data_IF_588739364391
#
_entry.id   IF_588739364391
#
_cell.length_a   1.000
_cell.length_b   1.000
_cell.length_c   1.000
_cell.angle_alpha   90.00
_cell.angle_beta   90.00
_cell.angle_gamma   90.00
#
_symmetry.space_group_name_H-M   'P 1'
#
loop_
_entity.id
_entity.type
_entity.pdbx_description
1 polymer ?
#
# COMPACT_ATOMS: atom_id res chain seq x y z
N UNK A 1 -31.58 11.22 43.58
CA UNK A 1 -30.22 11.25 43.87
C UNK A 1 -29.70 9.92 43.79
N UNK A 2 -30.40 8.55 44.09
CA UNK A 2 -29.79 7.25 44.01
C UNK A 2 -30.04 6.65 42.69
N UNK A 3 -31.58 7.11 42.30
CA UNK A 3 -31.43 6.30 40.51
C UNK A 3 -30.42 7.17 39.21
N UNK A 4 -29.76 8.13 39.60
CA UNK A 4 -28.80 8.74 38.70
C UNK A 4 -27.48 8.00 38.61
N UNK A 5 -27.27 7.84 39.78
CA UNK A 5 -25.89 6.38 40.26
C UNK A 5 -25.95 5.10 39.73
N UNK A 6 -27.34 4.84 39.69
CA UNK A 6 -27.71 3.44 38.66
C UNK A 6 -27.73 3.50 37.62
N UNK A 7 -27.97 4.68 37.07
CA UNK A 7 -28.02 4.64 35.46
C UNK A 7 -26.52 4.99 34.83
N UNK A 8 -25.99 6.00 35.60
CA UNK A 8 -24.75 5.68 35.41
C UNK A 8 -23.66 4.39 35.34
N UNK A 9 -24.09 3.54 36.36
CA UNK A 9 -23.13 2.32 36.66
C UNK A 9 -23.72 1.41 35.40
N UNK A 10 -24.92 1.46 35.21
CA UNK A 10 -25.88 0.84 33.99
C UNK A 10 -25.03 1.25 32.49
N UNK A 11 -25.24 2.73 32.37
CA UNK A 11 -24.13 2.60 31.16
C UNK A 11 -22.68 2.45 31.35
N UNK A 12 -21.94 3.01 32.19
CA UNK A 12 -20.69 2.07 32.57
C UNK A 12 -20.65 0.43 32.24
N UNK A 13 -21.32 -0.20 33.11
CA UNK A 13 -21.68 -1.39 32.58
C UNK A 13 -21.58 -2.00 31.27
N UNK A 14 -22.38 -1.39 30.45
CA UNK A 14 -22.75 -1.16 28.94
C UNK A 14 -21.74 -1.02 28.41
N UNK A 15 -20.64 0.25 28.84
CA UNK A 15 -19.80 0.39 27.80
C UNK A 15 -18.79 -0.42 28.40
N UNK A 16 -18.64 -0.92 29.47
CA UNK A 16 -17.44 -1.80 29.58
C UNK A 16 -17.49 -3.40 28.60
N UNK A 17 -19.25 -3.97 28.70
CA UNK A 17 -19.22 -4.70 28.27
C UNK A 17 -18.82 -4.94 26.71
N UNK A 18 -19.44 -3.31 26.49
CA UNK A 18 -19.25 -3.30 24.57
C UNK A 18 -17.83 -3.48 24.48
N UNK A 19 -17.16 -2.85 24.96
CA UNK A 19 -15.69 -2.88 25.15
C UNK A 19 -15.06 -4.59 25.23
N UNK A 20 -15.27 -5.41 26.27
CA UNK A 20 -15.20 -5.93 26.59
C UNK A 20 -15.27 -7.41 24.43
N UNK A 21 -16.66 -7.39 24.41
CA UNK A 21 -16.68 -7.67 23.01
C UNK A 21 -15.97 -7.15 21.73
N UNK A 22 -15.89 -5.88 21.40
CA UNK A 22 -15.18 -5.20 20.64
C UNK A 22 -13.84 -5.84 20.70
N UNK A 23 -13.06 -6.27 21.48
CA UNK A 23 -11.57 -6.65 22.08
C UNK A 23 -11.82 -8.11 21.48
N UNK A 24 -12.70 -8.96 21.57
CA UNK A 24 -12.79 -10.26 21.32
C UNK A 24 -13.17 -10.36 20.01
N UNK A 25 -13.67 -9.11 19.35
CA UNK A 25 -14.03 -9.53 17.77
C UNK A 25 -13.14 -9.36 17.33
N UNK A 26 -11.95 -8.14 17.57
CA UNK A 26 -10.88 -8.54 16.81
C UNK A 26 -9.62 -9.43 17.35
N UNK A 27 -10.49 -10.29 18.12
CA UNK A 27 -9.48 -11.27 17.99
C UNK A 27 -8.77 -12.49 16.69
N UNK A 28 -7.99 -12.76 16.25
CA UNK A 28 -8.36 -13.98 14.94
C UNK A 28 -8.73 -15.36 16.12
N UNK A 29 -10.08 -16.02 15.05
CA UNK A 29 -11.17 -17.25 15.72
C UNK A 29 -10.01 -18.47 16.06
N UNK A 30 -9.91 -18.87 16.92
CA UNK A 30 -9.24 -20.20 17.24
C UNK A 30 -9.59 -21.36 16.05
N UNK A 31 -11.31 -20.84 15.48
CA UNK A 31 -11.65 -22.22 14.88
C UNK A 31 -12.08 -21.50 13.51
N UNK A 32 -12.28 -22.21 12.24
CA UNK A 32 -12.76 -21.88 11.60
C UNK A 32 -14.30 -21.24 11.34
N UNK A 33 -14.42 -19.92 11.15
CA UNK A 33 -15.54 -19.34 11.36
C UNK A 33 -16.22 -18.69 9.93
N UNK A 34 -17.35 -19.28 9.57
CA UNK A 34 -17.83 -19.47 8.42
C UNK A 34 -18.47 -17.72 8.37
N UNK A 35 -18.74 -17.16 9.28
CA UNK A 35 -20.00 -15.78 9.28
C UNK A 35 -19.00 -15.02 9.27
N UNK A 36 -17.76 -14.93 9.55
CA UNK A 36 -16.32 -14.01 9.72
C UNK A 36 -16.00 -14.12 8.41
N UNK A 37 -15.37 -15.58 7.83
CA UNK A 37 -15.14 -15.58 6.38
C UNK A 37 -16.55 -14.82 5.32
N UNK A 38 -17.40 -15.29 5.54
CA UNK A 38 -18.67 -14.77 4.62
C UNK A 38 -18.58 -13.41 4.54
N UNK A 39 -18.37 -12.40 5.51
CA UNK A 39 -18.57 -11.45 5.80
C UNK A 39 -17.03 -10.73 5.50
N UNK A 40 -16.13 -11.01 5.55
CA UNK A 40 -14.88 -10.64 4.82
C UNK A 40 -14.77 -10.55 3.04
N UNK A 41 -15.51 -12.25 2.20
CA UNK A 41 -15.46 -12.43 1.18
C UNK A 41 -16.82 -10.95 0.62
N UNK A 42 -17.49 -11.09 1.30
CA UNK A 42 -18.58 -10.16 0.87
C UNK A 42 -18.33 -8.29 0.74
N UNK A 43 -17.15 -8.05 2.04
CA UNK A 43 -16.54 -6.71 2.32
C UNK A 43 -15.99 -6.68 0.96
N UNK A 44 -14.94 -7.47 0.44
CA UNK A 44 -13.59 -7.40 -0.31
C UNK A 44 -14.14 -7.16 -1.70
N UNK A 45 -15.47 -8.21 -2.20
CA UNK A 45 -15.79 -7.82 -3.09
C UNK A 45 -16.59 -6.40 -3.45
N UNK A 46 -17.52 -5.90 -2.69
CA UNK A 46 -17.47 -4.49 -2.42
C UNK A 46 -16.91 -3.66 -3.25
N UNK A 47 -15.65 -3.91 -2.12
CA UNK A 47 -14.67 -2.89 -2.19
C UNK A 47 -13.77 -2.50 -3.37
N UNK A 48 -13.52 -4.25 -3.98
CA UNK A 48 -12.64 -4.51 -5.30
C UNK A 48 -13.72 -3.91 -6.86
N UNK A 49 -15.10 -4.32 -6.38
CA UNK A 49 -15.90 -3.32 -7.70
C UNK A 49 -15.80 -1.92 -7.23
N UNK A 50 -16.26 -1.32 -6.31
CA UNK A 50 -16.23 0.29 -5.94
C UNK A 50 -14.52 0.41 -6.69
N UNK A 51 -13.20 -0.13 -6.46
CA UNK A 51 -12.53 0.28 -6.70
C UNK A 51 -12.15 0.19 -7.84
N UNK A 52 -12.69 -1.19 -9.05
CA UNK A 52 -12.54 -1.50 -10.18
C UNK A 52 -13.34 0.06 -11.07
N UNK A 53 -14.63 -0.26 -10.67
CA UNK A 53 -15.59 0.66 -11.25
C UNK A 53 -15.06 2.42 -11.09
N UNK A 54 -14.03 2.81 -9.60
CA UNK A 54 -13.41 4.11 -9.31
C UNK A 54 -11.97 4.26 -10.64
N UNK A 55 -11.82 3.01 -10.93
CA UNK A 55 -10.12 3.20 -11.70
C UNK A 55 -10.80 3.20 -12.86
N UNK A 56 -11.81 2.26 -13.52
CA UNK A 56 -12.60 2.59 -14.97
C UNK A 56 -12.85 3.91 -15.20
N UNK A 57 -13.39 4.92 -14.26
CA UNK A 57 -13.78 6.45 -14.09
C UNK A 57 -12.29 7.03 -14.22
N UNK A 58 -11.45 6.86 -13.60
CA UNK A 58 -10.08 7.63 -13.59
C UNK A 58 -9.60 7.26 -14.47
N UNK A 59 -9.39 6.16 -15.00
CA UNK A 59 -8.31 5.78 -16.17
C UNK A 59 -9.21 5.75 -17.51
N UNK A 60 -10.00 4.58 -17.68
CA UNK A 60 -10.19 3.95 -19.00
C UNK A 60 -11.55 4.46 -19.91
N UNK A 61 -12.51 5.12 -18.72
CA UNK A 61 -13.47 5.86 -19.45
C UNK A 61 -13.41 7.11 -20.47
N UNK A 62 -12.31 7.43 -20.65
CA UNK A 62 -12.03 8.73 -21.35
C UNK A 62 -11.28 8.35 -22.48
N UNK A 63 -10.82 6.82 -22.80
CA UNK A 63 -10.07 6.27 -23.56
C UNK A 63 -11.17 5.57 -24.75
N UNK A 64 -10.51 5.74 -26.03
CA UNK A 64 -11.76 4.29 -26.70
C UNK A 64 -11.14 2.83 -26.34
N UNK A 65 -11.78 1.89 -26.10
CA UNK A 65 -11.30 0.94 -26.57
C UNK A 65 -10.40 0.12 -27.63
N UNK A 66 -9.54 -0.95 -27.23
CA UNK A 66 -8.54 -0.90 -28.71
C UNK A 66 -9.04 -2.94 -28.38
N UNK A 67 -8.45 -3.07 -29.54
CA UNK A 67 -8.12 -4.77 -29.32
C UNK A 67 -6.89 -4.79 -28.42
N UNK A 68 -6.42 -5.92 -27.99
CA UNK A 68 -6.11 -6.55 -26.60
C UNK A 68 -4.49 -6.54 -27.71
N UNK A 69 -3.46 -5.81 -26.69
CA UNK A 69 -2.41 -5.47 -27.17
C UNK A 69 -1.33 -5.73 -25.79
N UNK A 70 0.14 -5.83 -26.57
CA UNK A 70 1.43 -5.65 -25.62
C UNK A 70 1.26 -4.26 -25.69
N UNK A 71 1.95 -3.76 -24.39
CA UNK A 71 2.80 -2.18 -24.35
C UNK A 71 4.21 -2.31 -23.75
N UNK A 72 5.12 -1.79 -24.23
CA UNK A 72 6.61 -1.93 -23.04
C UNK A 72 6.55 -0.60 -22.85
N UNK A 73 6.53 -0.07 -21.40
CA UNK A 73 6.06 1.13 -20.29
C UNK A 73 7.18 1.07 -19.52
N UNK A 74 8.65 0.32 -19.86
CA UNK A 74 9.74 -0.25 -18.76
C UNK A 74 10.50 1.38 -18.80
N UNK A 75 10.15 2.18 -19.66
CA UNK A 75 11.07 3.89 -19.40
C UNK A 75 10.13 4.79 -19.07
N UNK A 76 8.95 4.01 -18.81
CA UNK A 76 7.74 5.10 -18.13
C UNK A 76 8.21 5.57 -16.61
N UNK A 77 7.82 6.74 -16.23
CA UNK A 77 7.85 7.05 -14.94
C UNK A 77 9.17 7.37 -13.76
N UNK A 78 10.07 6.97 -14.65
CA UNK A 78 11.81 6.18 -14.11
C UNK A 78 11.47 4.98 -13.14
N UNK A 79 9.94 4.34 -13.57
CA UNK A 79 9.87 3.26 -12.79
C UNK A 79 9.44 3.09 -11.53
N UNK A 80 8.98 4.27 -10.87
CA UNK A 80 8.50 4.12 -9.51
C UNK A 80 6.95 3.35 -9.98
N UNK A 81 6.04 3.60 -11.43
CA UNK A 81 4.97 2.43 -11.19
C UNK A 81 5.47 1.20 -11.08
N UNK A 82 6.10 0.91 -11.73
CA UNK A 82 6.89 -0.71 -11.48
C UNK A 82 6.74 -1.26 -9.64
N UNK A 83 7.72 -0.46 -9.11
CA UNK A 83 7.37 -0.46 -7.45
C UNK A 83 6.19 -0.12 -6.86
N UNK A 84 5.64 0.45 -7.32
CA UNK A 84 4.11 0.57 -6.81
C UNK A 84 3.40 -0.50 -7.42
N UNK A 85 3.37 -1.33 -8.60
CA UNK A 85 2.63 -2.44 -8.79
C UNK A 85 2.97 -3.48 -7.91
N UNK A 86 4.45 -3.60 -7.22
CA UNK A 86 4.73 -4.60 -6.47
C UNK A 86 4.47 -4.41 -5.12
N UNK A 87 4.41 -3.05 -4.61
CA UNK A 87 4.04 -2.59 -3.56
C UNK A 87 2.29 -2.58 -3.38
N UNK A 88 1.75 -3.05 -4.28
CA UNK A 88 0.66 -2.87 -4.27
C UNK A 88 -0.20 -3.95 -4.43
N UNK A 89 0.48 -5.39 -5.00
CA UNK A 89 0.20 -6.41 -4.90
C UNK A 89 0.89 -7.55 -3.54
N UNK A 90 2.27 -7.06 -2.87
CA UNK A 90 2.47 -7.12 -2.02
C UNK A 90 1.36 -6.94 -0.88
N UNK A 91 0.88 -5.71 -0.34
CA UNK A 91 -0.07 -5.40 0.42
C UNK A 91 -1.80 -6.17 0.02
N UNK A 92 -1.95 -6.04 -0.95
CA UNK A 92 -3.30 -6.76 -1.41
C UNK A 92 -2.88 -8.21 -0.32
N UNK A 93 -2.19 -9.07 -1.03
CA UNK A 93 -1.92 -10.29 -0.30
C UNK A 93 -1.80 -10.71 0.60
N UNK A 94 -0.94 -9.57 1.31
CA UNK A 94 -0.84 -9.16 2.64
C UNK A 94 -2.43 -8.77 3.65
N UNK A 95 -3.14 -8.00 3.45
CA UNK A 95 -4.13 -7.94 3.83
C UNK A 95 -5.39 -8.92 3.39
N UNK A 96 -5.31 -9.66 2.73
CA UNK A 96 -6.16 -10.54 2.28
C UNK A 96 -5.98 -11.45 3.53
N UNK A 97 -4.79 -12.15 3.64
CA UNK A 97 -4.14 -13.51 4.32
C UNK A 97 -4.69 -12.78 5.85
N UNK A 98 -4.46 -11.63 6.32
CA UNK A 98 -4.60 -10.95 7.53
C UNK A 98 -6.32 -11.21 8.25
N UNK A 99 -7.39 -10.73 6.81
CA UNK A 99 -8.74 -10.95 7.53
C UNK A 99 -9.15 -12.15 7.06
N UNK A 100 -8.61 -13.58 5.96
CA UNK A 100 -8.96 -14.73 6.33
C UNK A 100 -8.23 -15.38 7.76
N UNK A 101 -7.18 -15.13 8.09
CA UNK A 101 -6.61 -15.51 9.21
C UNK A 101 -7.49 -14.99 10.50
N UNK A 102 -8.15 -13.81 10.72
CA UNK A 102 -8.96 -13.60 11.87
C UNK A 102 -10.06 -14.36 11.40
N UNK A 103 -10.56 -14.87 10.77
CA UNK A 103 -11.72 -16.03 10.50
C UNK A 103 -11.66 -16.97 10.36
N UNK A 104 -10.12 -17.44 10.86
CA UNK A 104 -9.97 -18.80 11.89
C UNK A 104 -9.74 -19.86 10.71
N UNK A 105 -9.23 -19.02 9.09
CA UNK A 105 -8.46 -20.00 8.26
C UNK A 105 -7.07 -20.18 8.67
N UNK A 106 -6.48 -21.75 8.46
CA UNK A 106 -4.92 -21.24 8.64
C UNK A 106 -3.89 -20.61 8.23
N UNK A 107 -2.93 -19.61 8.43
CA UNK A 107 -2.14 -18.91 8.13
C UNK A 107 -1.45 -19.44 6.62
N UNK A 108 -1.00 -20.23 6.35
CA UNK A 108 -0.73 -20.75 5.36
C UNK A 108 -1.48 -21.01 4.17
N UNK A 109 -2.95 -21.22 4.38
CA UNK A 109 -3.44 -21.41 3.63
C UNK A 109 -3.95 -19.81 2.98
N UNK A 110 -4.60 -18.75 4.36
CA UNK A 110 -4.56 -17.20 3.94
C UNK A 110 -3.63 -17.11 3.44
N UNK A 111 -2.64 -17.62 3.46
CA UNK A 111 -1.44 -16.53 2.67
C UNK A 111 -1.77 -17.07 0.96
N UNK A 112 -1.66 -18.22 0.97
CA UNK A 112 -1.94 -18.25 -0.75
C UNK A 112 -3.11 -17.95 -1.50
N UNK A 113 -4.31 -18.03 -0.20
CA UNK A 113 -5.65 -17.40 -0.66
C UNK A 113 -5.09 -15.60 -1.60
N UNK A 114 -4.51 -15.02 -0.56
CA UNK A 114 -3.68 -13.79 -0.23
C UNK A 114 -3.54 -13.57 -1.56
N UNK A 115 -2.53 -14.21 -2.12
CA UNK A 115 -1.71 -14.09 -2.96
C UNK A 115 -1.80 -14.66 -4.46
N UNK A 116 -2.99 -15.55 -4.19
CA UNK A 116 -3.91 -15.81 -5.37
C UNK A 116 -4.89 -14.65 -6.05
N UNK A 117 -5.36 -13.92 -4.70
CA UNK A 117 -6.11 -12.76 -4.77
C UNK A 117 -5.56 -11.50 -5.62
N UNK A 118 -4.04 -11.09 -5.03
CA UNK A 118 -3.41 -10.54 -5.69
C UNK A 118 -2.94 -10.69 -7.01
N UNK A 119 -2.69 -11.69 -7.18
CA UNK A 119 -2.57 -11.90 -8.69
C UNK A 119 -3.83 -11.58 -9.26
N UNK A 120 -4.65 -12.07 -9.46
CA UNK A 120 -5.47 -12.25 -10.13
C UNK A 120 -6.20 -10.83 -10.05
N UNK A 121 -6.36 -10.04 -9.38
CA UNK A 121 -6.87 -8.49 -9.37
C UNK A 121 -5.59 -7.66 -10.44
N UNK A 122 -3.87 -7.73 -9.68
CA UNK A 122 -3.15 -6.88 -10.59
C UNK A 122 -3.58 -7.62 -11.70
N UNK A 123 -3.81 -8.61 -12.17
CA UNK A 123 -3.82 -9.37 -13.55
C UNK A 123 -5.14 -8.69 -14.14
N UNK A 124 -5.74 -8.61 -13.85
CA UNK A 124 -6.94 -8.07 -14.32
C UNK A 124 -6.77 -6.72 -14.73
N UNK A 125 -6.07 -5.66 -13.78
CA UNK A 125 -5.90 -4.24 -14.02
C UNK A 125 -5.30 -4.78 -15.37
N UNK A 126 -4.28 -5.28 -15.64
CA UNK A 126 -3.60 -5.75 -16.65
C UNK A 126 -3.93 -5.75 -18.10
N UNK A 127 -4.83 -6.92 -17.82
CA UNK A 127 -5.89 -6.91 -19.08
C UNK A 127 -6.60 -5.91 -19.38
N UNK A 128 -7.12 -5.03 -18.68
CA UNK A 128 -7.98 -3.78 -18.64
C UNK A 128 -6.65 -2.77 -19.45
N UNK A 129 -5.82 -2.81 -19.18
CA UNK A 129 -4.75 -1.81 -19.58
C UNK A 129 -4.49 -2.80 -21.31
N UNK A 130 -4.36 -3.95 -21.30
CA UNK A 130 -3.67 -4.67 -22.50
C UNK A 130 -5.23 -3.83 -23.92
N UNK A 131 -6.28 -3.64 -22.87
CA UNK A 131 -7.89 -3.08 -23.69
C UNK A 131 -7.62 -1.77 -24.08
N UNK A 132 -6.85 -0.63 -23.52
CA UNK A 132 -7.12 0.92 -23.92
C UNK A 132 -6.45 0.95 -24.78
N UNK A 133 -6.82 2.32 -25.71
CA UNK A 133 -5.97 2.62 -26.42
C UNK A 133 -4.81 3.65 -25.91
N UNK A 134 -4.93 3.84 -25.19
CA UNK A 134 -3.64 4.68 -24.36
C UNK A 134 -2.79 3.96 -23.79
N UNK A 135 -2.86 3.12 -23.55
CA UNK A 135 -1.95 1.77 -22.22
C UNK A 135 -1.91 0.65 -23.48
N UNK A 136 -1.24 -0.59 -22.51
CA UNK A 136 -1.35 -1.70 -23.49
C UNK A 136 -1.12 -3.12 -22.18
N UNK A 137 -1.01 -4.09 -22.31
CA UNK A 137 -0.72 -5.50 -21.10
C UNK A 137 0.91 -5.10 -21.00
N UNK A 138 1.70 -4.99 -20.05
CA UNK A 138 2.52 -4.70 -19.65
C UNK A 138 2.96 -5.84 -18.86
N UNK A 139 4.22 -6.30 -19.78
CA UNK A 139 5.19 -7.38 -18.90
C UNK A 139 5.80 -7.28 -17.38
N UNK A 140 6.46 -6.10 -17.50
CA UNK A 140 7.09 -5.14 -16.71
C UNK A 140 5.82 -4.86 -15.30
N UNK A 141 4.95 -5.32 -15.62
CA UNK A 141 3.97 -4.50 -13.88
C UNK A 141 3.72 -6.37 -13.91
N UNK A 142 3.47 -6.60 -15.04
CA UNK A 142 3.29 -8.57 -14.37
C UNK A 142 4.23 -9.08 -13.46
N UNK A 143 5.65 -8.87 -14.11
CA UNK A 143 6.64 -9.21 -13.33
C UNK A 143 7.02 -8.36 -11.72
N UNK A 144 6.32 -7.19 -11.74
CA UNK A 144 6.08 -6.44 -10.52
C UNK A 144 5.40 -6.63 -9.75
N UNK A 145 4.07 -7.34 -10.11
CA UNK A 145 3.26 -7.80 -9.11
C UNK A 145 3.24 -9.28 -8.90
N UNK A 146 4.11 -10.36 -9.70
CA UNK A 146 5.01 -11.61 -9.34
C UNK A 146 5.77 -11.24 -8.32
N UNK A 147 6.42 -10.09 -8.50
CA UNK A 147 7.72 -10.10 -7.21
C UNK A 147 7.22 -9.53 -6.25
N UNK A 148 6.21 -8.89 -6.17
CA UNK A 148 5.27 -8.23 -5.00
C UNK A 148 5.14 -9.60 -3.71
N UNK A 149 4.08 -10.07 -5.07
CA UNK A 149 3.06 -11.73 -4.26
C UNK A 149 4.22 -12.41 -3.68
N UNK A 150 5.54 -12.89 -4.98
CA UNK A 150 6.55 -13.87 -4.31
C UNK A 150 7.45 -13.00 -2.85
N UNK A 151 7.75 -11.51 -2.81
CA UNK A 151 7.94 -11.27 -1.08
C UNK A 151 7.57 -12.03 -0.74
N UNK A 152 5.92 -11.89 -0.58
CA UNK A 152 5.08 -11.96 0.50
C UNK A 152 5.03 -13.11 0.81
N UNK A 153 4.86 -14.22 -0.24
CA UNK A 153 4.34 -15.84 0.26
C UNK A 153 5.58 -16.70 0.55
N UNK A 154 7.02 -16.12 0.06
CA UNK A 154 8.36 -16.46 0.48
C UNK A 154 8.34 -16.40 1.63
N UNK A 155 8.35 -15.08 1.99
CA UNK A 155 8.35 -14.82 3.77
C UNK A 155 7.19 -15.84 4.34
N UNK A 156 6.21 -15.93 4.00
CA UNK A 156 5.48 -17.13 4.86
C UNK A 156 5.49 -18.14 4.69
N UNK A 157 5.94 -18.74 3.44
CA UNK A 157 6.69 -20.05 3.29
C UNK A 157 8.19 -20.22 4.69
N UNK A 158 9.07 -19.10 4.01
CA UNK A 158 10.53 -19.36 5.27
C UNK A 158 10.99 -19.16 6.43
N UNK A 159 9.48 -18.15 6.79
CA UNK A 159 9.56 -17.32 8.19
C UNK A 159 8.83 -17.58 9.05
N UNK A 160 7.56 -17.84 8.58
CA UNK A 160 6.03 -17.91 8.60
C UNK A 160 5.24 -16.43 9.43
N UNK A 161 5.94 -15.15 9.42
CA UNK A 161 5.94 -13.90 9.57
C UNK A 161 6.66 -12.95 8.48
N UNK A 162 5.45 -11.72 8.30
CA UNK A 162 6.52 -11.09 7.55
C UNK A 162 7.60 -10.02 8.21
N UNK A 163 9.02 -10.36 7.88
CA UNK A 163 10.13 -9.55 8.10
C UNK A 163 10.56 -8.62 7.45
N UNK A 164 9.94 -8.31 6.19
CA UNK A 164 9.90 -7.14 4.94
C UNK A 164 8.78 -6.83 4.68
N UNK A 165 8.54 -5.39 4.85
CA UNK A 165 7.33 -4.70 4.55
C UNK A 165 7.25 -4.02 3.40
N UNK A 166 6.72 -3.80 2.15
CA UNK A 166 6.57 -2.87 1.18
C UNK A 166 5.38 -1.65 1.64
N UNK A 167 5.83 -1.02 1.94
CA UNK A 167 5.10 0.22 2.70
C UNK A 167 5.26 1.53 1.80
N UNK A 168 4.60 2.42 1.07
CA UNK A 168 3.99 3.61 0.32
C UNK A 168 4.31 5.06 1.42
N UNK A 169 4.66 6.05 0.47
CA UNK A 169 4.18 7.38 1.27
C UNK A 169 3.96 8.28 -0.11
N UNK A 170 3.16 9.46 0.22
CA UNK A 170 2.84 10.46 -0.75
C UNK A 170 3.19 12.05 -0.12
N UNK A 171 3.93 12.94 -0.95
CA UNK A 171 4.48 14.33 -0.55
C UNK A 171 3.22 15.03 -1.77
N UNK A 172 2.85 16.32 -1.15
CA UNK A 172 2.37 16.69 -2.56
C UNK A 172 3.19 17.81 -3.20
N UNK A 173 3.58 17.51 -4.69
CA UNK A 173 4.12 17.83 -5.25
C UNK A 173 3.39 18.87 -6.13
N UNK A 174 4.69 19.98 -6.82
CA UNK A 174 4.45 20.89 -8.06
C UNK A 174 3.70 20.31 -9.39
N UNK A 175 4.10 19.41 -9.87
CA UNK A 175 4.26 19.19 -10.94
C UNK A 175 2.97 18.71 -11.57
N UNK A 176 1.64 18.59 -10.63
CA UNK A 176 0.28 17.98 -11.31
C UNK A 176 -0.49 19.59 -11.50
N UNK A 177 -0.03 20.53 -11.91
CA UNK A 177 -0.38 22.16 -12.11
C UNK A 177 0.27 22.31 -13.41
N UNK A 178 0.95 21.57 -13.78
CA UNK A 178 1.62 21.71 -15.22
C UNK A 178 0.63 20.59 -16.55
N UNK A 179 0.58 19.32 -15.87
CA UNK A 179 -0.66 18.28 -16.57
C UNK A 179 -1.61 17.54 -15.56
N UNK A 180 -2.95 17.93 -15.17
CA UNK A 180 -3.41 17.84 -14.30
C UNK A 180 -4.56 16.29 -14.63
N UNK A 181 -4.44 16.63 -15.81
CA UNK A 181 -5.14 15.52 -16.84
C UNK A 181 -4.47 13.95 -16.27
N UNK A 182 -3.32 14.54 -16.67
CA UNK A 182 -2.12 13.07 -16.35
C UNK A 182 -1.88 12.96 -14.65
N UNK A 183 -1.17 13.69 -14.12
CA UNK A 183 -0.92 13.71 -12.57
C UNK A 183 -2.00 14.07 -11.29
N UNK A 184 -3.19 14.21 -12.25
CA UNK A 184 -4.09 14.38 -10.82
C UNK A 184 -4.78 15.84 -10.63
N UNK A 185 -6.03 16.29 -10.64
CA UNK A 185 -6.31 17.59 -10.23
C UNK A 185 -6.76 17.18 -8.87
N UNK A 186 -7.20 16.65 -8.33
CA UNK A 186 -7.09 16.86 -6.70
C UNK A 186 -6.66 15.25 -5.80
N UNK A 187 -6.53 15.79 -4.64
CA UNK A 187 -5.50 15.12 -3.87
C UNK A 187 -5.54 13.49 -4.14
N UNK A 188 -6.90 12.79 -4.30
CA UNK A 188 -7.00 11.06 -4.27
C UNK A 188 -6.32 11.05 -5.55
N UNK A 189 -6.73 11.58 -6.99
CA UNK A 189 -6.33 11.65 -8.04
C UNK A 189 -4.88 11.71 -8.30
N UNK A 190 -3.96 12.64 -7.24
CA UNK A 190 -2.86 13.05 -7.15
C UNK A 190 -1.99 11.83 -6.48
N UNK A 191 -2.47 11.32 -5.20
CA UNK A 191 -2.05 9.85 -4.65
C UNK A 191 -2.03 9.12 -5.62
N UNK A 192 -2.74 9.03 -6.50
CA UNK A 192 -2.82 7.64 -7.35
C UNK A 192 -1.10 7.70 -8.70
N UNK A 193 -1.69 9.27 -9.21
CA UNK A 193 -0.88 9.51 -10.46
C UNK A 193 0.23 10.09 -10.74
N UNK A 194 0.23 11.29 -9.41
CA UNK A 194 1.69 11.79 -9.41
C UNK A 194 2.38 11.17 -8.54
N UNK A 195 3.26 10.19 -9.71
CA UNK A 195 4.51 9.44 -9.63
C UNK A 195 5.69 10.24 -9.15
N UNK A 196 5.85 11.59 -8.81
CA UNK A 196 6.94 12.42 -8.14
C UNK A 196 6.79 12.88 -6.87
N UNK A 197 5.02 12.55 -6.14
CA UNK A 197 5.06 12.70 -4.84
C UNK A 197 4.83 11.10 -4.35
N UNK A 198 5.05 9.98 -4.84
CA UNK A 198 4.93 8.61 -4.57
C UNK A 198 6.42 8.38 -4.39
N UNK A 199 6.83 7.87 -2.86
CA UNK A 199 7.93 7.07 -2.71
C UNK A 199 7.70 5.69 -1.79
N UNK A 200 8.17 4.52 -2.05
CA UNK A 200 8.07 3.66 -2.00
C UNK A 200 9.37 3.02 -1.25
N UNK A 201 8.80 1.86 -0.35
CA UNK A 201 9.64 1.67 0.98
C UNK A 201 9.86 0.46 1.21
N UNK A 202 11.52 -0.47 1.38
CA UNK A 202 11.58 -1.76 1.53
C UNK A 202 11.32 -1.79 2.86
N UNK A 203 10.76 -1.78 4.13
CA UNK A 203 11.08 -1.76 5.57
C UNK A 203 11.41 -3.37 6.48
N UNK A 204 12.55 -3.05 7.01
CA UNK A 204 13.13 -4.02 7.35
C UNK A 204 13.08 -3.93 8.87
N UNK A 205 12.36 -5.00 9.63
CA UNK A 205 11.76 -5.40 11.51
C UNK A 205 13.05 -5.61 11.53
N UNK A 206 13.74 -4.45 12.32
CA UNK A 206 15.65 -5.20 12.57
C UNK A 206 15.18 -6.62 13.87
N UNK A 207 14.18 -6.31 14.99
CA UNK A 207 13.73 -6.92 15.88
C UNK A 207 13.98 -8.84 15.31
N UNK A 208 13.04 -8.82 14.06
CA UNK A 208 12.89 -9.95 13.22
C UNK A 208 14.15 -10.79 12.92
N UNK A 209 15.49 -10.04 12.79
CA UNK A 209 16.39 -10.57 12.29
C UNK A 209 17.66 -10.96 13.52
N UNK A 210 17.33 -10.28 14.72
CA UNK A 210 18.21 -10.40 15.87
C UNK A 210 17.57 -11.46 16.83
N UNK A 211 18.79 -12.10 17.92
CA UNK A 211 17.65 -13.32 18.56
C UNK A 211 17.00 -12.61 19.74
N UNK A 212 16.27 -12.82 19.87
CA UNK A 212 14.93 -12.78 21.33
C UNK A 212 15.65 -11.55 22.45
N UNK A 213 17.24 -12.49 22.94
CA UNK A 213 17.43 -12.00 23.88
C UNK A 213 18.06 -10.54 24.20
N UNK A 214 18.00 -10.21 22.87
CA UNK A 214 19.05 -8.47 22.48
C UNK A 214 17.64 -7.81 22.98
N UNK A 215 16.62 -7.82 23.07
CA UNK A 215 15.13 -7.18 23.69
C UNK A 215 15.40 -5.81 22.88
N UNK A 216 15.59 -5.74 21.72
CA UNK A 216 15.37 -5.15 20.45
C UNK A 216 13.70 -4.22 20.06
N UNK A 217 13.68 -3.26 20.03
CA UNK A 217 12.30 -3.27 19.84
C UNK A 217 11.87 -3.68 18.55
N UNK A 218 10.46 -4.18 19.07
CA UNK A 218 9.86 -4.95 17.85
C UNK A 218 9.23 -4.44 16.85
N UNK A 219 8.82 -2.99 17.35
CA UNK A 219 8.36 -1.88 16.47
C UNK A 219 9.20 -1.09 15.49
N UNK A 220 10.63 -1.15 16.02
CA UNK A 220 11.41 -0.13 15.06
C UNK A 220 11.87 -1.55 13.51
N UNK A 221 12.11 -0.19 12.67
CA UNK A 221 12.47 -0.83 11.02
C UNK A 221 13.34 0.14 10.89
N UNK A 222 14.15 -0.27 9.89
CA UNK A 222 15.20 0.31 9.13
C UNK A 222 14.52 0.16 7.46
N UNK A 223 14.56 1.28 6.78
CA UNK A 223 13.92 1.32 5.65
C UNK A 223 14.78 1.79 4.14
N UNK A 224 14.81 1.42 3.21
CA UNK A 224 15.15 1.95 1.92
C UNK A 224 14.22 2.44 1.22
N UNK A 225 14.45 3.45 0.53
CA UNK A 225 13.61 3.95 0.10
C UNK A 225 13.80 4.09 -1.91
N UNK A 226 12.95 4.00 -2.67
CA UNK A 226 12.66 4.68 -4.30
C UNK A 226 11.81 5.66 -4.33
N UNK A 227 11.98 6.62 -5.01
CA UNK A 227 11.29 7.69 -5.72
C UNK A 227 11.72 7.99 -7.18
N UNK A 228 11.18 9.26 -7.45
CA UNK A 228 11.59 10.27 -8.74
C UNK A 228 10.94 11.35 -8.83
N UNK A 229 11.24 12.21 -9.36
CA UNK A 229 10.90 13.57 -9.57
C UNK A 229 11.25 14.47 -10.67
N UNK A 230 10.58 15.80 -11.08
CA UNK A 230 10.74 16.14 -12.37
C UNK A 230 10.15 15.49 -13.63
N UNK A 231 9.17 14.83 -13.59
CA UNK A 231 8.25 13.72 -14.47
C UNK A 231 6.99 15.28 -14.84
N UNK A 232 6.66 15.25 -16.04
CA UNK A 232 5.47 15.91 -16.18
C UNK A 232 4.81 15.02 -17.25
N UNK A 233 5.41 14.25 -17.66
CA UNK A 233 4.92 13.10 -18.82
C UNK A 233 5.69 11.63 -18.54
N UNK A 234 5.12 10.41 -19.11
CA UNK A 234 5.84 9.77 -18.81
C UNK A 234 7.29 8.84 -18.86
N UNK A 235 7.84 9.17 -20.22
CA UNK A 235 8.69 8.70 -20.94
C UNK A 235 9.84 9.98 -20.61
N UNK A 236 9.11 11.64 -21.46
CA UNK A 236 9.97 12.56 -21.21
C UNK A 236 8.55 13.71 -21.15
N UNK A 237 8.90 14.53 -20.75
CA UNK A 237 8.40 15.85 -20.15
C UNK A 237 8.09 16.49 -22.03
N UNK A 238 6.77 17.22 -21.82
CA UNK A 238 6.17 17.99 -22.97
C UNK A 238 6.62 19.40 -22.79
N UNK A 239 6.89 19.78 -23.74
CA UNK A 239 7.65 21.47 -23.68
C UNK A 239 5.97 22.44 -23.15
N UNK A 240 4.96 21.77 -23.98
CA UNK A 240 3.70 22.51 -23.63
C UNK A 240 2.74 21.39 -23.47
N UNK A 241 1.40 21.89 -22.85
CA UNK A 241 0.50 21.24 -22.34
C UNK A 241 -1.01 22.19 -22.74
N UNK A 242 -1.86 21.96 -23.58
CA UNK A 242 -3.31 22.78 -23.93
C UNK A 242 -2.71 24.06 -24.35
N UNK A 243 -1.72 24.47 -24.97
CA UNK A 243 -1.27 25.77 -25.20
C UNK A 243 -0.98 26.31 -24.19
N UNK A 244 0.03 25.90 -23.07
CA UNK A 244 0.26 26.57 -22.20
C UNK A 244 1.98 25.82 -21.90
N UNK A 245 3.00 26.71 -21.83
CA UNK A 245 4.16 26.33 -21.91
C UNK A 245 4.30 25.69 -20.33
N UNK A 246 5.23 24.48 -20.35
CA UNK A 246 5.62 23.52 -19.37
C UNK A 246 7.08 23.97 -18.95
N UNK A 247 7.61 24.63 -18.33
CA UNK A 247 9.35 24.78 -17.55
C UNK A 247 10.25 23.42 -18.26
N UNK A 248 11.25 23.93 -17.97
CA UNK A 248 12.46 22.10 -18.34
C UNK A 248 12.59 21.85 -16.86
N UNK A 249 12.01 20.74 -16.65
CA UNK A 249 12.44 19.90 -15.25
C UNK A 249 13.32 18.69 -16.07
N UNK A 250 14.67 18.70 -15.04
CA UNK A 250 15.21 17.58 -14.62
C UNK A 250 14.50 16.04 -14.35
N UNK A 251 14.59 15.02 -14.88
CA UNK A 251 13.81 13.77 -14.50
C UNK A 251 15.25 13.20 -13.90
N UNK A 252 15.14 12.89 -12.26
CA UNK A 252 15.94 11.99 -11.85
C UNK A 252 15.51 10.66 -10.27
N UNK A 253 15.99 10.03 -10.45
CA UNK A 253 15.78 9.31 -9.42
C UNK A 253 16.51 9.62 -8.07
N UNK A 254 15.26 9.11 -6.67
CA UNK A 254 15.72 9.83 -5.52
C UNK A 254 16.19 7.89 -4.63
N UNK A 255 16.80 7.93 -4.20
CA UNK A 255 17.47 6.84 -3.10
C UNK A 255 17.23 7.09 -1.56
N UNK A 256 16.53 6.43 -0.97
CA UNK A 256 16.32 7.03 0.38
C UNK A 256 16.60 5.72 1.49
N UNK A 257 17.22 6.01 2.99
CA UNK A 257 17.81 5.74 4.27
C UNK A 257 16.30 5.87 5.04
N UNK A 258 15.89 5.39 5.83
CA UNK A 258 14.97 6.33 7.16
C UNK A 258 14.93 5.25 8.03
N UNK A 259 14.51 5.59 9.26
CA UNK A 259 14.13 4.55 10.19
C UNK A 259 12.15 4.64 10.02
N UNK A 260 12.16 3.42 10.09
CA UNK A 260 10.61 3.31 10.00
C UNK A 260 9.82 3.04 11.95
N UNK A 261 8.58 2.13 11.20
CA UNK A 261 7.80 1.68 12.58
C UNK A 261 7.02 0.64 12.21
N UNK A 262 6.61 -0.40 12.55
CA UNK A 262 5.60 -1.65 12.60
C UNK A 262 4.27 -0.99 14.21
N UNK A 263 4.38 0.13 14.48
CA UNK A 263 3.41 0.07 15.67
C UNK A 263 2.35 -0.97 15.91
N UNK A 264 1.81 -1.60 15.24
CA UNK A 264 0.95 -3.06 16.18
C UNK A 264 1.80 -4.11 16.42
N UNK A 265 3.17 -4.09 16.47
CA UNK A 265 4.33 -4.88 16.88
C UNK A 265 4.64 -4.41 18.68
N UNK A 266 4.09 -2.90 18.81
CA UNK A 266 4.13 -2.55 20.39
C UNK A 266 3.21 -3.85 21.13
N UNK A 267 4.30 -3.80 22.07
CA UNK A 267 3.87 -5.14 23.22
C UNK A 267 2.47 -4.62 24.11
N UNK A 268 1.48 -5.13 24.54
CA UNK A 268 0.64 -4.55 25.09
C UNK A 268 -0.36 -3.96 24.87
N UNK A 269 -0.46 -4.26 23.48
CA UNK A 269 -2.05 -3.40 22.70
C UNK A 269 -2.82 -4.33 22.90
N UNK A 270 -3.79 -3.69 22.61
CA UNK A 270 -5.55 -4.18 22.96
C UNK A 270 -5.43 -4.46 21.54
N UNK A 271 -6.23 -5.93 21.48
CA UNK A 271 -6.76 -6.51 19.77
C UNK A 271 -7.10 -5.34 19.23
N UNK A 272 -8.20 -4.44 19.22
CA UNK A 272 -8.67 -3.54 18.73
C UNK A 272 -7.14 -2.29 18.07
N UNK A 273 -6.53 -1.97 19.27
CA UNK A 273 -5.57 -1.08 18.47
C UNK A 273 -4.57 -1.60 17.93
N UNK A 274 -4.16 -2.82 18.08
CA UNK A 274 -3.00 -3.72 17.33
C UNK A 274 -3.90 -3.95 15.53
N UNK A 275 -5.00 -4.05 15.56
CA UNK A 275 -5.70 -4.18 14.50
C UNK A 275 -5.72 -2.65 13.52
N UNK A 276 -5.85 -1.62 13.91
CA UNK A 276 -5.78 -0.31 13.67
C UNK A 276 -4.64 -0.17 12.87
N UNK A 277 -3.87 -0.07 14.18
CA UNK A 277 -2.47 0.24 13.87
C UNK A 277 -1.55 -0.57 12.82
N UNK A 278 -2.32 -1.68 12.49
CA UNK A 278 -1.85 -2.36 11.44
C UNK A 278 -1.57 -1.87 10.08
N UNK A 279 -2.53 -0.43 9.56
CA UNK A 279 -2.34 0.37 8.65
C UNK A 279 -0.90 0.77 8.34
N UNK A 280 -0.03 1.06 9.09
CA UNK A 280 1.21 1.33 9.58
C UNK A 280 1.90 0.03 9.21
N UNK A 281 1.84 -1.52 8.61
CA UNK A 281 1.80 -1.85 7.57
C UNK A 281 2.47 -1.63 6.52
N UNK A 282 1.00 -0.81 5.27
CA UNK A 282 1.37 -0.44 4.49
C UNK A 282 1.59 1.30 4.18
N UNK A 283 1.45 2.04 4.99
CA UNK A 283 2.27 3.26 5.00
C UNK A 283 3.33 3.30 6.05
N UNK A 284 4.37 4.76 5.79
CA UNK A 284 5.36 4.63 5.84
C UNK A 284 4.88 5.44 6.99
N UNK A 285 5.59 5.32 8.24
CA UNK A 285 5.73 6.16 9.38
C UNK A 285 6.72 7.65 9.00
N UNK A 286 6.03 8.96 9.09
CA UNK A 286 6.60 9.91 8.99
C UNK A 286 8.23 10.16 10.01
N UNK A 287 8.99 10.36 9.39
CA UNK A 287 10.47 10.22 10.20
C UNK A 287 11.72 10.57 9.31
N UNK A 288 12.72 11.04 10.17
CA UNK A 288 13.89 11.37 9.61
C UNK A 288 14.90 10.62 8.36
N UNK A 289 14.99 11.09 7.14
CA UNK A 289 15.62 10.28 6.17
C UNK A 289 16.52 11.11 5.60
N UNK A 290 17.43 10.11 5.06
CA UNK A 290 18.57 11.00 4.31
C UNK A 290 18.39 10.11 2.73
N UNK A 291 18.46 11.40 1.96
CA UNK A 291 18.27 11.44 -0.11
C UNK A 291 19.61 11.24 -0.44
N UNK A 292 19.26 10.25 -1.43
CA UNK A 292 20.84 10.49 -2.21
C UNK A 292 20.10 10.49 -3.71
N UNK A 293 20.26 11.78 -4.75
CA UNK A 293 20.01 11.70 -5.67
C UNK A 293 21.03 12.01 -7.00
N UNK A 294 21.02 12.22 -8.44
CA UNK A 294 21.86 12.66 -9.01
C UNK A 294 21.89 13.97 -9.88
N UNK A 295 20.85 14.52 -8.93
CA UNK A 295 21.09 16.25 -8.84
C UNK A 295 21.74 17.05 -7.87
N UNK A 296 21.43 16.97 -6.53
CA UNK A 296 21.22 17.10 -5.27
C UNK A 296 22.84 16.89 -4.63
N UNK A 297 23.21 15.48 -4.90
CA UNK A 297 23.75 14.29 -4.10
C UNK A 297 22.69 13.94 -2.42
N UNK A 298 23.73 14.03 -1.71
CA UNK A 298 22.72 13.59 -0.55
C UNK A 298 22.02 14.86 -0.10
N UNK A 299 21.10 14.32 0.84
CA UNK A 299 19.98 15.78 1.28
C UNK A 299 19.53 14.86 2.76
N UNK A 300 19.47 15.54 3.68
CA UNK A 300 19.04 15.62 5.24
C UNK A 300 17.86 16.01 5.02
N UNK A 301 16.58 14.94 4.98
CA UNK A 301 15.34 15.70 5.30
C UNK A 301 14.96 14.96 7.08
N UNK A 302 14.93 16.13 7.67
CA UNK A 302 14.44 15.91 9.34
C UNK A 302 13.24 15.21 9.80
N UNK A 303 11.88 14.95 8.85
CA UNK A 303 11.00 14.98 8.47
C UNK A 303 10.42 14.32 6.66
N UNK A 304 10.40 13.16 6.45
CA UNK A 304 10.38 12.60 5.15
C UNK A 304 8.98 11.65 5.39
N UNK A 305 8.05 12.29 4.97
CA UNK A 305 6.63 10.99 4.42
C UNK A 305 6.24 10.91 3.17
#
# INVERSE_FOLDING_TARGET
MQLKKYCLSLIALSLLWSNVRAQEFFKPSDHYNSGRVAGTIIVESAIGTIVTVGLNYLWYKKFPHSKFHYFNDNDEWLNVDKVGHATTAYNIAAIQSDVLHWGGVRAGTSALIGTATALAFMSMIEIMDGHSTKWGFSKGDMLANIAGCVLFEGQQLLWHQQRISLKYSYHGTIFPQYYPAELGSNLPQRMLKDYNGQSYWLSFNIASFLPASTHFPQWLNLSAGYGAEGMVGAVKNPTEVNGKPVPYFRRYRQFYLSFDTDLYRIDGLSPLASTLLKVNRTIKTPGPALEWNEVDGFRFHPFYY
#
